data_IF_604705065999
#
_entry.id   IF_604705065999
#
_cell.length_a   1.000
_cell.length_b   1.000
_cell.length_c   1.000
_cell.angle_alpha   90.00
_cell.angle_beta   90.00
_cell.angle_gamma   90.00
#
_symmetry.space_group_name_H-M   'P 1'
#
loop_
_entity.id
_entity.type
_entity.pdbx_description
1 polymer ?
#
# COMPACT_ATOMS: atom_id res chain seq x y z
N UNK A 1 25.24 -12.05 -23.67
CA UNK A 1 25.33 -11.35 -22.82
C UNK A 1 24.10 -12.09 -21.72
N UNK A 2 24.12 -11.98 -20.56
CA UNK A 2 22.99 -13.11 -19.36
C UNK A 2 22.14 -11.62 -19.07
N UNK A 3 20.76 -12.01 -18.95
CA UNK A 3 19.97 -10.96 -17.96
C UNK A 3 20.58 -10.69 -16.83
N UNK A 4 21.25 -11.05 -16.26
CA UNK A 4 21.79 -10.50 -14.94
C UNK A 4 23.03 -9.47 -15.51
N UNK A 5 23.81 -9.57 -16.17
CA UNK A 5 24.69 -9.00 -16.76
C UNK A 5 24.15 -7.93 -17.45
N UNK A 6 23.19 -7.88 -18.20
CA UNK A 6 22.76 -6.75 -18.91
C UNK A 6 21.89 -5.26 -17.87
N UNK A 7 21.20 -6.15 -16.49
CA UNK A 7 20.94 -5.46 -15.70
C UNK A 7 21.54 -5.09 -14.92
N UNK A 8 23.02 -5.59 -14.17
CA UNK A 8 24.10 -5.14 -13.79
C UNK A 8 25.15 -3.74 -14.39
N UNK A 9 25.27 -4.12 -16.01
CA UNK A 9 25.21 -3.45 -16.61
C UNK A 9 24.83 -1.80 -16.66
N UNK A 10 23.39 -2.27 -16.85
CA UNK A 10 22.39 -0.71 -16.83
C UNK A 10 21.97 -0.05 -15.26
N UNK A 11 22.27 -0.70 -14.44
CA UNK A 11 22.38 -0.65 -12.68
C UNK A 11 23.56 0.45 -12.18
N UNK A 12 24.94 -0.11 -12.42
CA UNK A 12 26.23 0.41 -12.72
C UNK A 12 26.20 1.72 -13.84
N UNK A 13 25.78 2.11 -14.84
CA UNK A 13 25.25 2.96 -15.95
C UNK A 13 24.50 4.35 -15.03
N UNK A 14 23.57 3.96 -14.09
CA UNK A 14 22.69 4.55 -13.68
C UNK A 14 23.18 4.96 -12.40
N UNK A 15 24.04 4.13 -11.28
CA UNK A 15 24.74 4.66 -10.32
C UNK A 15 25.64 5.54 -10.51
N UNK A 16 26.58 5.44 -11.36
CA UNK A 16 27.36 6.28 -12.49
C UNK A 16 26.86 7.61 -12.53
N UNK A 17 25.79 7.15 -13.45
CA UNK A 17 25.26 8.81 -13.95
C UNK A 17 24.79 9.67 -13.07
N UNK A 18 24.09 9.05 -12.03
CA UNK A 18 23.42 10.13 -11.19
C UNK A 18 24.91 10.27 -10.58
N UNK A 19 26.10 10.10 -10.53
CA UNK A 19 27.19 10.73 -9.42
C UNK A 19 27.89 11.83 -10.67
N UNK A 20 28.19 11.42 -11.45
CA UNK A 20 29.29 12.05 -12.50
C UNK A 20 28.85 12.79 -13.40
N UNK A 21 27.82 11.69 -14.25
CA UNK A 21 27.93 12.17 -15.82
C UNK A 21 26.02 11.94 -16.03
N UNK A 22 25.21 12.79 -16.13
CA UNK A 22 23.77 12.85 -16.47
C UNK A 22 23.53 12.30 -17.50
N UNK A 23 23.06 11.08 -18.10
CA UNK A 23 22.47 10.42 -19.12
C UNK A 23 21.57 10.84 -19.73
N UNK A 24 21.47 10.90 -20.83
CA UNK A 24 20.38 11.72 -22.25
C UNK A 24 18.84 11.25 -21.22
N UNK A 25 17.77 11.79 -20.92
CA UNK A 25 16.36 11.93 -20.00
C UNK A 25 15.85 10.42 -21.23
N UNK A 26 16.28 10.41 -22.60
CA UNK A 26 15.78 9.13 -23.07
C UNK A 26 15.75 8.32 -23.38
N UNK A 27 17.59 7.84 -22.60
CA UNK A 27 17.97 6.77 -22.52
C UNK A 27 17.66 6.51 -21.36
N UNK A 28 17.98 6.83 -20.65
CA UNK A 28 17.44 6.76 -19.13
C UNK A 28 16.06 5.84 -18.90
N UNK A 29 14.83 6.68 -19.37
CA UNK A 29 13.55 5.76 -19.82
C UNK A 29 13.24 4.69 -20.57
N UNK A 30 14.25 4.48 -21.20
CA UNK A 30 14.54 3.23 -22.40
C UNK A 30 15.10 2.16 -21.69
N UNK A 31 16.04 2.39 -20.47
CA UNK A 31 16.92 1.55 -19.30
C UNK A 31 16.48 1.33 -18.65
N UNK A 32 15.28 2.20 -18.10
CA UNK A 32 14.46 1.85 -17.29
C UNK A 32 12.92 0.94 -17.05
N UNK A 33 12.30 1.16 -18.31
CA UNK A 33 11.58 0.37 -19.22
C UNK A 33 11.76 -1.20 -19.26
N UNK A 34 13.64 -1.38 -19.60
CA UNK A 34 14.36 -2.50 -19.95
C UNK A 34 13.82 -3.33 -18.53
N UNK A 35 14.53 -1.99 -17.28
CA UNK A 35 14.59 -3.07 -16.21
C UNK A 35 12.91 -3.15 -15.24
N UNK A 36 11.97 -2.58 -15.71
CA UNK A 36 11.27 -2.90 -15.36
C UNK A 36 10.19 -4.04 -16.14
N UNK A 37 10.41 -4.55 -17.30
CA UNK A 37 10.41 -5.85 -17.82
C UNK A 37 10.91 -7.10 -16.93
N UNK A 38 12.50 -7.22 -17.06
CA UNK A 38 13.04 -7.87 -15.99
C UNK A 38 12.94 -7.93 -14.88
N UNK A 39 12.03 -6.86 -14.21
CA UNK A 39 11.99 -6.99 -12.70
C UNK A 39 10.83 -7.85 -12.70
N UNK A 40 10.10 -8.77 -13.70
CA UNK A 40 9.09 -9.20 -13.29
C UNK A 40 9.40 -10.80 -13.28
N UNK A 41 10.48 -10.80 -14.17
CA UNK A 41 10.99 -12.27 -13.97
C UNK A 41 12.05 -13.06 -12.52
N UNK A 42 11.28 -13.34 -11.89
CA UNK A 42 11.48 -13.91 -10.12
C UNK A 42 13.04 -14.44 -10.61
N UNK A 43 13.44 -14.98 -11.29
CA UNK A 43 14.63 -15.42 -12.09
C UNK A 43 16.11 -14.15 -12.16
N UNK A 44 15.33 -13.31 -12.74
CA UNK A 44 16.65 -11.90 -12.67
C UNK A 44 16.51 -11.15 -11.87
N UNK A 45 15.74 -11.39 -10.72
CA UNK A 45 15.25 -10.25 -9.45
C UNK A 45 16.94 -10.65 -8.64
N UNK A 46 17.91 -11.13 -8.88
CA UNK A 46 19.19 -10.96 -7.91
C UNK A 46 19.76 -9.56 -7.90
N UNK A 47 20.14 -9.39 -9.08
CA UNK A 47 21.12 -7.84 -9.34
C UNK A 47 19.93 -6.70 -8.67
N UNK A 48 19.05 -7.03 -8.42
CA UNK A 48 18.22 -5.67 -7.88
C UNK A 48 18.03 -5.67 -6.52
N UNK A 49 18.51 -6.89 -5.66
CA UNK A 49 18.66 -6.88 -4.57
C UNK A 49 19.30 -5.97 -3.44
N UNK A 50 20.06 -5.33 -4.48
CA UNK A 50 21.38 -5.05 -3.74
C UNK A 50 21.05 -3.26 -3.25
N UNK A 51 21.55 -2.78 -1.91
CA UNK A 51 21.27 -1.83 -1.05
C UNK A 51 21.71 -0.56 -2.38
N UNK A 52 22.43 -0.55 -2.96
CA UNK A 52 23.31 0.27 -4.07
C UNK A 52 21.88 0.29 -4.95
N UNK A 53 21.34 -0.75 -5.73
CA UNK A 53 20.30 -0.67 -6.48
C UNK A 53 19.09 -0.25 -6.05
N UNK A 54 18.61 -0.88 -4.65
CA UNK A 54 17.10 0.13 -4.23
C UNK A 54 17.21 1.41 -4.78
N UNK A 55 18.61 2.08 -3.46
CA UNK A 55 19.02 3.44 -3.70
C UNK A 55 18.83 4.14 -4.85
N UNK A 56 19.43 3.64 -5.70
CA UNK A 56 19.20 4.33 -6.93
C UNK A 56 18.06 4.25 -7.50
N UNK A 57 16.83 3.36 -7.32
CA UNK A 57 15.83 3.24 -7.78
C UNK A 57 14.97 4.12 -7.27
N UNK A 58 15.55 3.96 -5.95
CA UNK A 58 14.56 5.03 -5.09
C UNK A 58 14.80 6.61 -5.46
N UNK A 59 16.04 6.82 -5.44
CA UNK A 59 16.61 8.68 -5.83
C UNK A 59 15.77 8.72 -7.07
N UNK A 60 16.18 7.44 -8.03
CA UNK A 60 15.70 8.14 -9.64
C UNK A 60 13.94 8.02 -9.53
N UNK A 61 13.25 7.22 -8.30
CA UNK A 61 11.75 7.95 -8.30
C UNK A 61 11.50 9.37 -7.93
N UNK A 62 12.66 9.99 -7.16
CA UNK A 62 12.86 11.10 -6.28
C UNK A 62 12.32 11.22 -4.93
N UNK A 63 12.39 9.82 -4.41
CA UNK A 63 12.45 9.49 -2.68
C UNK A 63 13.89 10.18 -2.33
N UNK A 64 13.97 11.10 -1.37
CA UNK A 64 15.23 11.44 -0.62
C UNK A 64 15.32 10.72 0.42
N UNK A 65 16.60 9.01 0.35
CA UNK A 65 16.80 8.09 1.43
C UNK A 65 17.81 9.28 2.26
N UNK A 66 17.35 8.71 3.43
CA UNK A 66 17.84 9.22 4.59
C UNK A 66 20.07 8.94 4.19
N UNK A 67 20.89 9.26 4.67
CA UNK A 67 22.40 8.88 4.31
C UNK A 67 21.94 7.72 5.24
N UNK A 68 22.85 6.21 5.09
CA UNK A 68 23.11 5.33 6.02
C UNK A 68 23.95 5.67 6.68
N UNK A 69 23.47 5.70 8.16
CA UNK A 69 24.92 5.65 9.25
C UNK A 69 24.71 4.22 9.36
N UNK A 70 25.73 3.55 9.36
CA UNK A 70 26.65 2.43 9.54
C UNK A 70 26.89 2.32 11.27
N UNK A 71 26.13 1.69 11.78
CA UNK A 71 26.15 1.36 13.52
C UNK A 71 27.44 0.53 13.61
N UNK A 72 29.01 1.68 13.49
CA UNK A 72 30.16 1.56 13.80
C UNK A 72 31.34 2.44 13.64
N UNK A 73 31.71 2.95 14.72
CA UNK A 73 32.54 4.33 14.85
C UNK A 73 31.60 5.23 15.99
N UNK A 74 31.23 4.83 16.97
CA UNK A 74 31.06 5.64 18.29
C UNK A 74 32.56 6.06 18.71
N UNK A 75 33.40 6.88 17.81
CA UNK A 75 34.60 7.45 18.37
C UNK A 75 33.99 8.44 19.18
N UNK A 76 33.87 8.34 20.18
CA UNK A 76 33.98 9.73 20.82
C UNK A 76 35.14 10.62 20.99
N UNK A 77 35.18 12.22 20.47
CA UNK A 77 36.38 12.64 20.73
C UNK A 77 35.66 13.86 21.70
N UNK A 78 35.40 13.61 22.71
CA UNK A 78 36.61 14.99 23.58
C UNK A 78 38.14 15.76 23.28
N UNK A 79 37.92 16.76 23.53
CA UNK A 79 38.82 17.68 23.13
C UNK A 79 40.00 17.23 24.44
N UNK A 80 40.90 18.21 23.83
CA UNK A 80 42.41 18.05 24.71
C UNK A 80 43.48 18.05 24.30
N UNK A 81 44.23 19.30 23.69
CA UNK A 81 45.46 19.26 23.20
C UNK A 81 46.64 18.56 24.13
N UNK A 82 47.86 18.41 23.29
CA UNK A 82 48.77 18.04 24.50
C UNK A 82 49.92 17.04 23.12
N UNK A 83 50.98 18.11 22.76
CA UNK A 83 52.25 17.45 22.57
C UNK A 83 52.83 16.85 23.28
N UNK A 84 53.73 15.44 22.75
CA UNK A 84 54.75 14.76 22.88
C UNK A 84 55.29 13.99 22.00
N UNK A 85 56.31 14.32 20.80
CA UNK A 85 57.81 13.20 20.56
C UNK A 85 57.37 11.39 20.50
N UNK A 86 57.96 11.24 18.86
CA UNK A 86 58.52 10.58 18.77
C UNK A 86 59.11 9.48 19.43
N UNK A 87 59.14 8.34 18.61
CA UNK A 87 59.81 7.19 18.94
C UNK A 87 59.60 5.92 17.90
N UNK A 88 60.70 5.72 16.89
CA UNK A 88 60.87 4.11 15.71
C UNK A 88 60.47 3.00 16.75
N UNK A 89 60.11 2.19 16.31
CA UNK A 89 60.71 0.70 16.51
C UNK A 89 60.00 0.12 15.25
N UNK A 90 60.82 -0.08 14.02
CA UNK A 90 60.54 -0.92 13.06
C UNK A 90 60.34 -2.53 13.15
N UNK A 91 59.36 -3.17 13.15
CA UNK A 91 59.88 -4.88 13.25
C UNK A 91 58.62 -5.45 11.91
N UNK A 92 59.53 -5.61 10.84
CA UNK A 92 59.02 -6.84 10.16
C UNK A 92 59.26 -7.88 10.77
N UNK A 93 58.10 -9.20 10.22
CA UNK A 93 57.94 -10.72 10.83
C UNK A 93 56.86 -10.90 9.74
N UNK A 94 56.99 -11.31 8.68
CA UNK A 94 56.18 -12.76 7.46
C UNK A 94 55.61 -13.61 8.35
N UNK A 95 54.56 -14.02 7.32
CA UNK A 95 53.63 -15.52 7.75
C UNK A 95 53.85 -16.38 6.47
N UNK A 96 54.35 -17.58 6.71
CA UNK A 96 54.51 -18.40 5.79
C UNK A 96 53.40 -18.93 4.86
N UNK A 97 53.16 -19.28 3.86
CA UNK A 97 53.22 -20.63 3.00
C UNK A 97 53.35 -21.73 3.21
N UNK A 98 51.95 -22.44 3.51
CA UNK A 98 51.76 -24.19 3.49
C UNK A 98 50.87 -24.91 2.37
N UNK A 99 51.33 -25.47 1.44
CA UNK A 99 50.81 -25.98 0.57
C UNK A 99 50.27 -27.50 1.05
N UNK A 100 49.53 -27.97 0.63
CA UNK A 100 49.01 -30.16 0.81
C UNK A 100 47.52 -29.67 0.06
N UNK A 101 47.64 -30.36 -0.83
CA UNK A 101 47.09 -31.72 -1.73
C UNK A 101 45.66 -32.55 -1.18
N UNK A 102 44.95 -32.51 -2.23
CA UNK A 102 43.81 -33.92 -2.17
C UNK A 102 44.85 -35.26 -2.38
N UNK A 103 43.86 -36.40 -2.67
CA UNK A 103 43.02 -35.99 -3.62
C UNK A 103 42.00 -37.42 -4.05
N UNK A 104 41.19 -37.35 -5.12
CA UNK A 104 40.58 -38.64 -5.87
C UNK A 104 39.46 -39.41 -4.89
N UNK A 105 38.33 -39.57 -6.08
CA UNK A 105 37.67 -39.72 -7.35
C UNK A 105 36.32 -40.38 -7.57
N UNK A 106 35.24 -39.94 -8.36
CA UNK A 106 34.45 -40.72 -9.10
C UNK A 106 33.39 -41.46 -8.27
N UNK A 107 32.00 -41.79 -9.25
CA UNK A 107 31.38 -41.72 -10.46
C UNK A 107 29.76 -42.26 -9.97
N UNK A 108 29.02 -41.23 -11.10
CA UNK A 108 27.25 -41.42 -11.29
C UNK A 108 26.46 -42.73 -11.14
N UNK A 109 25.61 -42.85 -10.64
CA UNK A 109 24.42 -43.09 -11.91
C UNK A 109 23.06 -42.97 -11.03
N UNK A 110 22.23 -42.35 -12.05
CA UNK A 110 20.85 -42.66 -11.95
C UNK A 110 20.38 -43.31 -11.06
N UNK A 111 18.69 -42.85 -9.81
CA UNK A 111 17.68 -43.57 -10.03
C UNK A 111 16.78 -42.75 -9.59
N UNK A 112 15.67 -42.62 -10.01
CA UNK A 112 14.00 -42.25 -9.89
C UNK A 112 13.14 -43.46 -9.19
N UNK A 113 12.85 -43.05 -7.75
CA UNK A 113 11.30 -43.89 -7.70
C UNK A 113 10.22 -42.73 -7.52
N UNK A 114 9.47 -43.14 -7.62
CA UNK A 114 7.92 -42.41 -6.87
C UNK A 114 8.30 -43.03 -5.59
N UNK A 115 7.11 -42.21 -5.36
CA UNK A 115 5.69 -42.57 -4.17
C UNK A 115 5.68 -42.10 -3.01
N UNK A 116 4.16 -41.82 -2.92
CA UNK A 116 3.74 -41.42 -1.34
C UNK A 116 3.46 -39.79 -0.97
N UNK A 117 2.01 -39.80 -1.32
CA UNK A 117 0.86 -38.74 -0.39
C UNK A 117 1.43 -39.03 0.88
N UNK A 118 1.76 -37.90 1.82
CA UNK A 118 1.84 -38.03 2.72
C UNK A 118 0.79 -36.89 3.24
N UNK A 119 -0.33 -36.90 3.14
CA UNK A 119 -1.49 -36.08 4.52
C UNK A 119 -0.77 -35.71 5.92
N UNK A 120 -0.59 -34.14 5.89
CA UNK A 120 -0.34 -33.58 7.24
C UNK A 120 -1.17 -32.56 7.37
N UNK A 121 -2.23 -33.04 8.29
CA UNK A 121 -2.89 -31.71 8.54
C UNK A 121 -2.08 -30.72 9.67
N UNK A 122 -1.71 -29.58 9.56
CA UNK A 122 -1.14 -28.29 10.09
C UNK A 122 -2.18 -27.41 9.93
N UNK A 123 -2.86 -27.14 10.85
CA UNK A 123 -3.89 -25.78 10.93
C UNK A 123 -3.16 -24.67 11.88
N UNK A 124 -2.20 -24.20 10.68
CA UNK A 124 -1.88 -22.67 10.82
C UNK A 124 -2.80 -21.74 10.32
N UNK A 125 -3.07 -20.91 11.26
CA UNK A 125 -4.47 -19.75 11.19
C UNK A 125 -3.33 -18.91 10.35
N UNK A 126 -3.90 -18.76 9.20
CA UNK A 126 -3.40 -17.44 8.69
C UNK A 126 -3.79 -16.40 8.55
N UNK A 127 -3.26 -15.57 8.94
CA UNK A 127 -3.13 -14.01 9.08
C UNK A 127 -4.37 -13.40 7.92
N UNK A 128 -5.65 -13.42 8.46
CA UNK A 128 -6.56 -12.52 6.77
C UNK A 128 -5.94 -11.95 6.38
N UNK A 129 -4.91 -11.11 6.33
CA UNK A 129 -4.29 -10.26 5.22
C UNK A 129 -4.19 -10.48 3.62
N UNK A 130 -3.53 -12.06 4.14
CA UNK A 130 -2.46 -12.50 3.18
C UNK A 130 -3.57 -12.92 1.50
N UNK A 131 -5.00 -12.70 2.21
CA UNK A 131 -5.33 -13.33 0.94
C UNK A 131 -5.50 -12.44 -0.37
N UNK A 132 -5.51 -11.08 -0.02
CA UNK A 132 -5.69 -9.79 -1.16
C UNK A 132 -4.50 -9.82 -1.99
N UNK A 133 -3.25 -10.58 -1.68
CA UNK A 133 -1.94 -10.62 -2.43
C UNK A 133 -1.74 -11.91 -3.04
N UNK A 134 -2.40 -12.76 -3.63
CA UNK A 134 -2.23 -14.12 -4.67
C UNK A 134 -0.92 -13.75 -5.25
N UNK A 135 0.31 -14.13 -4.81
CA UNK A 135 1.80 -13.84 -5.50
C UNK A 135 1.84 -14.43 -6.75
N UNK A 136 1.56 -13.74 -7.44
CA UNK A 136 1.29 -14.19 -9.11
C UNK A 136 0.40 -13.51 -9.90
N UNK A 137 -0.59 -12.85 -9.31
CA UNK A 137 -1.54 -12.32 -10.28
C UNK A 137 -1.19 -10.99 -10.81
N UNK A 138 -1.24 -10.78 -11.92
CA UNK A 138 -0.87 -9.62 -13.14
C UNK A 138 -1.90 -8.43 -12.49
N UNK A 139 -1.05 -7.31 -12.59
CA UNK A 139 -1.81 -5.80 -11.93
C UNK A 139 -1.74 -5.42 -13.70
N UNK A 140 -2.63 -5.32 -14.76
CA UNK A 140 -2.73 -5.02 -16.00
C UNK A 140 -3.34 -3.34 -16.18
N UNK A 141 -3.76 -3.17 -14.75
CA UNK A 141 -4.34 -1.89 -14.71
C UNK A 141 -3.86 -0.64 -15.08
N UNK A 142 -2.76 -0.38 -15.55
CA UNK A 142 -2.35 1.10 -16.21
C UNK A 142 -1.18 1.01 -17.30
N UNK A 143 -1.01 0.14 -17.98
CA UNK A 143 -0.35 -0.48 -18.79
C UNK A 143 -0.84 -0.15 -19.88
N UNK A 144 -2.00 -0.31 -20.38
CA UNK A 144 -2.34 -0.23 -21.55
C UNK A 144 -3.20 1.34 -22.25
N UNK A 145 -3.32 2.28 -21.66
CA UNK A 145 -3.66 3.94 -21.56
C UNK A 145 -2.80 4.54 -21.93
N UNK A 146 -1.46 4.40 -20.59
CA UNK A 146 -0.76 5.81 -20.08
C UNK A 146 0.46 5.39 -21.95
N UNK A 147 0.59 4.50 -22.56
CA UNK A 147 1.36 4.52 -23.53
C UNK A 147 1.47 5.62 -24.83
N UNK A 148 0.27 5.60 -24.97
CA UNK A 148 -0.51 6.81 -26.22
C UNK A 148 -0.48 8.11 -25.63
N UNK A 149 0.08 8.70 -24.66
CA UNK A 149 0.24 10.49 -24.37
C UNK A 149 1.46 10.42 -24.01
N UNK A 150 2.74 10.01 -23.86
CA UNK A 150 3.53 10.13 -23.45
C UNK A 150 4.49 10.82 -24.45
N UNK A 151 4.28 12.28 -24.55
CA UNK A 151 5.16 12.74 -25.07
C UNK A 151 4.85 14.68 -24.66
N UNK A 152 5.18 15.24 -23.82
CA UNK A 152 5.69 16.66 -23.18
C UNK A 152 6.81 16.39 -21.94
N UNK A 153 6.62 15.48 -20.95
CA UNK A 153 7.80 15.57 -20.01
C UNK A 153 8.81 14.98 -19.58
N UNK A 154 9.76 15.06 -20.45
CA UNK A 154 10.77 13.77 -20.35
C UNK A 154 11.25 13.56 -19.05
N UNK A 155 11.11 14.08 -18.20
CA UNK A 155 11.59 14.03 -16.77
C UNK A 155 10.71 13.37 -16.07
N UNK A 156 9.62 13.56 -15.89
CA UNK A 156 8.23 12.47 -15.35
C UNK A 156 8.27 11.31 -15.45
N UNK A 157 8.75 11.08 -17.09
CA UNK A 157 9.01 9.08 -17.58
C UNK A 157 9.50 8.53 -17.16
N UNK A 158 10.99 8.95 -17.07
CA UNK A 158 11.50 8.11 -16.52
C UNK A 158 11.82 7.91 -14.82
N UNK A 159 11.26 8.99 -13.88
CA UNK A 159 10.78 9.00 -12.34
C UNK A 159 9.93 8.02 -11.86
N UNK A 160 8.32 8.01 -13.07
CA UNK A 160 7.38 6.84 -13.44
C UNK A 160 7.93 5.44 -13.27
N UNK A 161 9.05 4.82 -14.64
CA UNK A 161 9.14 3.85 -14.82
C UNK A 161 10.29 3.39 -13.62
N UNK A 162 11.17 4.46 -12.52
CA UNK A 162 11.83 3.97 -11.81
C UNK A 162 11.24 3.03 -10.70
N UNK A 163 9.81 3.82 -10.56
CA UNK A 163 8.82 3.63 -9.56
C UNK A 163 8.10 2.40 -9.47
N UNK A 164 7.94 2.43 -11.29
CA UNK A 164 7.30 1.14 -11.90
C UNK A 164 8.21 -0.46 -11.32
N UNK A 165 9.38 -0.12 -11.47
CA UNK A 165 10.53 -1.14 -11.46
C UNK A 165 10.54 -1.42 -9.87
N UNK A 166 10.34 -0.64 -8.72
CA UNK A 166 10.61 -0.43 -7.89
C UNK A 166 9.44 -1.89 -7.13
N UNK A 167 8.37 -1.16 -7.32
CA UNK A 167 7.07 -1.52 -7.25
C UNK A 167 7.37 -3.39 -7.51
N UNK A 168 7.30 -3.34 -8.62
CA UNK A 168 7.82 -4.93 -8.99
C UNK A 168 8.80 -5.98 -8.25
N UNK A 169 9.80 -5.15 -7.83
CA UNK A 169 10.83 -5.98 -7.01
C UNK A 169 10.39 -6.32 -6.03
N UNK A 170 9.53 -5.02 -4.88
CA UNK A 170 9.45 -5.15 -4.03
C UNK A 170 8.15 -6.21 -4.02
N UNK A 171 7.63 -6.08 -4.76
CA UNK A 171 5.99 -7.34 -4.87
C UNK A 171 7.09 -8.63 -5.05
N UNK A 172 7.91 -8.60 -5.87
CA UNK A 172 8.26 -10.06 -5.85
C UNK A 172 9.30 -10.43 -5.43
N UNK A 173 9.91 -9.99 -4.53
CA UNK A 173 11.07 -10.04 -3.46
C UNK A 173 10.84 -10.11 -2.31
N UNK A 174 10.90 -11.05 -1.36
CA UNK A 174 11.05 -10.64 0.00
C UNK A 174 12.40 -10.25 0.54
N UNK A 175 12.96 -10.49 0.17
CA UNK A 175 14.58 -9.88 0.27
C UNK A 175 14.60 -8.20 -0.05
N UNK A 176 13.90 -8.21 -1.36
CA UNK A 176 14.51 -6.63 -1.50
C UNK A 176 12.89 -5.89 -0.05
N UNK A 177 11.63 -6.93 0.16
CA UNK A 177 11.07 -6.13 1.37
C UNK A 177 11.95 -5.71 2.61
N UNK A 178 12.66 -7.02 3.00
CA UNK A 178 13.69 -6.49 4.28
C UNK A 178 14.53 -5.33 3.86
N UNK A 179 15.31 -5.20 2.69
CA UNK A 179 15.97 -4.41 2.07
C UNK A 179 15.88 -2.89 2.46
N UNK A 180 14.07 -2.81 1.65
CA UNK A 180 13.50 -1.69 1.67
C UNK A 180 13.36 -1.37 3.29
N UNK A 181 12.79 -1.50 3.62
CA UNK A 181 12.94 -1.79 5.54
C UNK A 181 14.17 -1.36 6.31
N UNK A 182 15.51 -2.08 5.86
CA UNK A 182 16.68 -1.76 6.75
C UNK A 182 16.76 -0.26 5.95
N UNK A 183 16.58 0.06 4.36
CA UNK A 183 17.04 1.61 3.98
C UNK A 183 15.81 2.21 4.29
N UNK A 184 14.99 2.32 5.25
CA UNK A 184 13.48 3.48 5.88
C UNK A 184 13.31 4.08 4.79
N UNK A 185 13.05 3.00 3.33
CA UNK A 185 12.23 3.75 2.16
C UNK A 185 10.71 4.41 2.91
N UNK A 186 10.34 3.69 3.61
CA UNK A 186 8.38 4.19 3.98
C UNK A 186 8.75 5.77 4.80
N UNK A 187 9.96 5.84 5.52
CA UNK A 187 10.09 7.11 5.97
C UNK A 187 10.36 8.32 4.86
N UNK A 188 11.12 8.05 4.24
CA UNK A 188 11.22 8.96 2.55
C UNK A 188 10.32 8.90 1.79
N UNK A 189 9.75 7.96 1.29
CA UNK A 189 7.87 8.27 0.71
C UNK A 189 7.15 8.95 1.73
N UNK A 190 6.80 8.73 2.74
CA UNK A 190 6.04 9.17 3.88
C UNK A 190 6.38 11.13 3.66
N UNK A 191 7.71 11.07 3.91
CA UNK A 191 7.85 12.57 3.92
C UNK A 191 8.01 13.55 2.22
N UNK A 192 8.05 12.63 1.48
CA UNK A 192 7.95 12.66 0.25
C UNK A 192 6.60 12.86 -0.03
N UNK A 193 5.32 12.33 0.31
CA UNK A 193 3.69 12.30 0.33
C UNK A 193 3.15 13.68 1.79
N UNK A 194 4.13 13.91 2.32
CA UNK A 194 3.83 15.24 2.95
C UNK A 194 3.97 16.28 2.31
N UNK A 195 5.51 16.67 1.58
CA UNK A 195 6.12 17.86 0.69
C UNK A 195 5.30 17.56 -0.45
N UNK A 196 4.43 17.22 -0.85
CA UNK A 196 3.68 17.15 -2.34
C UNK A 196 2.61 17.69 -1.13
N UNK A 197 1.84 17.06 -0.38
CA UNK A 197 0.82 18.53 0.14
C UNK A 197 0.44 19.63 0.34
N UNK A 198 1.50 20.34 0.08
CA UNK A 198 2.21 21.51 -0.12
C UNK A 198 1.96 22.03 -1.55
N UNK A 199 2.51 21.36 -2.19
CA UNK A 199 1.66 21.63 -3.70
C UNK A 199 1.09 22.10 -4.06
N UNK A 200 0.79 23.10 -5.67
CA UNK A 200 -0.85 23.72 -5.69
C UNK A 200 -1.72 22.26 -6.86
N UNK A 201 -0.42 21.70 -7.04
CA UNK A 201 -1.47 20.24 -8.14
C UNK A 201 -0.52 18.89 -7.60
N UNK A 202 -1.47 18.04 -7.69
CA UNK A 202 -0.92 16.76 -7.54
C UNK A 202 0.01 16.09 -8.04
N UNK A 203 1.22 15.69 -7.81
CA UNK A 203 2.59 15.41 -8.21
C UNK A 203 2.36 14.16 -9.14
N UNK A 204 3.04 14.65 -10.85
CA UNK A 204 2.52 13.55 -11.61
C UNK A 204 3.52 11.85 -10.84
N UNK A 205 3.10 10.84 -11.42
CA UNK A 205 3.45 9.51 -10.67
C UNK A 205 3.13 9.34 -9.05
N UNK A 206 2.12 10.22 -8.50
CA UNK A 206 1.81 9.65 -6.82
C UNK A 206 1.20 8.45 -6.77
N UNK A 207 0.63 8.13 -7.62
CA UNK A 207 0.19 7.01 -7.48
C UNK A 207 0.87 5.57 -7.47
N UNK A 208 2.07 5.86 -8.06
CA UNK A 208 3.01 4.71 -7.90
C UNK A 208 4.01 4.68 -6.46
N UNK A 209 3.76 6.00 -5.94
CA UNK A 209 4.37 6.39 -4.59
C UNK A 209 3.72 5.87 -3.61
N UNK A 210 2.28 6.06 -3.54
CA UNK A 210 0.73 5.38 -2.94
C UNK A 210 1.03 3.44 -3.26
N UNK A 211 1.21 3.66 -4.41
CA UNK A 211 1.42 1.65 -4.50
C UNK A 211 2.53 1.14 -4.22
N UNK A 212 3.74 1.87 -3.75
CA UNK A 212 5.06 1.09 -3.01
C UNK A 212 4.49 1.59 -1.79
N UNK A 213 3.68 2.27 -0.85
CA UNK A 213 3.72 2.26 0.68
C UNK A 213 2.73 1.27 0.84
N UNK A 214 1.46 1.12 -0.15
CA UNK A 214 0.57 0.04 -0.07
C UNK A 214 1.62 -1.69 -0.05
N UNK A 215 2.27 -1.56 -0.92
CA UNK A 215 3.28 -2.66 -1.13
C UNK A 215 3.76 -3.06 -0.12
N UNK A 216 5.00 -2.46 0.55
CA UNK A 216 5.04 -1.80 1.91
C UNK A 216 4.83 -2.42 3.07
N UNK A 217 3.75 -1.72 2.87
CA UNK A 217 2.17 -1.74 4.63
C UNK A 217 1.92 -3.38 4.35
N UNK A 218 0.84 -3.77 3.20
CA UNK A 218 0.89 -4.82 2.60
C UNK A 218 1.55 -6.46 3.33
N UNK A 219 3.22 -6.24 2.65
CA UNK A 219 4.02 -7.14 2.95
C UNK A 219 4.59 -7.40 3.96
N UNK A 220 4.83 -6.12 4.87
CA UNK A 220 5.64 -6.00 6.46
C UNK A 220 4.93 -5.83 7.39
N UNK A 221 4.20 -5.87 8.04
CA UNK A 221 3.48 -5.71 9.47
C UNK A 221 4.47 -4.68 10.40
N UNK A 222 5.44 -4.84 10.27
CA UNK A 222 6.54 -4.00 11.47
C UNK A 222 6.97 -2.35 10.62
N UNK A 223 6.45 -2.18 9.36
CA UNK A 223 6.36 -1.20 8.52
C UNK A 223 5.05 -0.36 8.73
N UNK A 224 3.85 -1.33 8.88
CA UNK A 224 2.52 -0.59 9.09
C UNK A 224 2.45 -0.23 10.95
N UNK A 225 2.85 -0.39 11.69
CA UNK A 225 3.16 0.02 12.96
C UNK A 225 3.98 1.20 12.95
N UNK A 226 5.24 1.15 12.07
CA UNK A 226 5.99 2.43 11.70
C UNK A 226 5.02 3.28 11.27
N UNK A 227 4.41 2.95 10.05
CA UNK A 227 3.95 4.02 9.50
C UNK A 227 2.46 4.70 10.89
N UNK A 228 1.71 3.63 11.07
CA UNK A 228 1.16 4.24 12.52
C UNK A 228 1.62 5.40 13.52
N UNK A 229 3.22 4.99 14.36
CA UNK A 229 3.64 5.81 14.92
C UNK A 229 3.62 6.66 14.33
N UNK A 230 4.43 6.93 13.10
CA UNK A 230 4.27 8.37 12.36
C UNK A 230 3.23 9.36 12.22
N UNK A 231 2.36 9.11 12.73
CA UNK A 231 1.12 9.91 12.35
C UNK A 231 0.62 9.52 11.46
N UNK A 232 0.90 8.11 9.95
CA UNK A 232 0.47 7.98 8.76
C UNK A 232 -1.35 8.16 8.68
N UNK A 233 -1.70 7.73 9.65
CA UNK A 233 -3.29 8.15 9.11
C UNK A 233 -3.81 9.11 9.17
N UNK A 234 -3.37 10.50 9.26
CA UNK A 234 -3.32 11.33 9.91
C UNK A 234 -2.92 12.23 8.67
N UNK A 235 -1.66 11.81 8.08
CA UNK A 235 -1.10 12.60 6.96
C UNK A 235 -1.69 11.56 5.51
N UNK A 236 -2.58 10.13 5.87
CA UNK A 236 -2.74 9.74 4.38
C UNK A 236 -4.64 10.46 4.68
N UNK A 237 -5.52 10.92 5.27
CA UNK A 237 -6.50 11.52 5.69
C UNK A 237 -6.25 12.85 4.86
N UNK A 238 -5.35 13.40 4.91
CA UNK A 238 -4.99 14.49 4.18
C UNK A 238 -4.40 14.46 2.80
N UNK A 239 -4.10 13.71 2.58
CA UNK A 239 -3.52 12.99 1.35
C UNK A 239 -5.08 12.57 0.53
N UNK A 240 -5.74 12.11 1.12
CA UNK A 240 -7.56 11.84 0.83
C UNK A 240 -8.26 12.81 0.70
N UNK A 241 -7.89 13.94 1.55
CA UNK A 241 -9.27 15.56 1.31
C UNK A 241 -8.50 15.84 0.13
N UNK A 242 -7.36 16.36 -0.10
CA UNK A 242 -6.59 16.63 -1.03
C UNK A 242 -7.27 15.67 -2.73
N UNK A 243 -6.64 14.56 -2.49
CA UNK A 243 -7.61 14.04 -3.52
C UNK A 243 -8.88 14.23 -3.79
N UNK A 244 -9.68 14.04 -3.19
CA UNK A 244 -11.13 14.34 -3.34
C UNK A 244 -11.82 15.74 -3.23
N UNK A 245 -10.53 16.83 -3.28
CA UNK A 245 -10.87 18.26 -3.20
C UNK A 245 -11.94 18.77 -2.17
N UNK A 246 -12.10 18.07 -1.12
CA UNK A 246 -12.82 18.03 -0.30
C UNK A 246 -13.22 19.55 0.45
N UNK A 247 -14.74 20.02 0.39
CA UNK A 247 -15.00 21.52 0.94
C UNK A 247 -16.06 21.01 2.28
N UNK A 248 -15.62 21.57 3.39
CA UNK A 248 -16.45 21.51 4.39
C UNK A 248 -17.62 22.17 4.72
N UNK A 249 -18.52 21.96 4.96
CA UNK A 249 -19.80 22.99 5.44
C UNK A 249 -19.74 22.70 7.06
N UNK A 250 -18.82 21.69 7.74
CA UNK A 250 -19.12 21.73 9.21
C UNK A 250 -17.52 20.85 10.05
N UNK A 251 -18.00 20.67 10.69
CA UNK A 251 -16.81 20.07 11.75
C UNK A 251 -16.10 18.67 10.89
N UNK A 252 -17.42 18.17 10.70
CA UNK A 252 -17.31 16.49 10.04
C UNK A 252 -18.81 16.40 9.00
N UNK A 253 -19.18 17.57 8.69
CA UNK A 253 -19.81 17.92 7.34
C UNK A 253 -19.21 17.93 5.67
N UNK A 254 -19.00 17.16 5.13
CA UNK A 254 -18.41 17.37 3.53
C UNK A 254 -19.95 18.18 3.00
N UNK A 255 -19.37 19.07 2.41
CA UNK A 255 -20.16 20.18 1.43
C UNK A 255 -21.15 18.67 0.68
N UNK A 256 -22.64 18.78 0.10
CA UNK A 256 -23.20 17.81 -1.04
C UNK A 256 -22.31 18.06 -2.38
N UNK A 257 -21.91 16.74 -2.70
CA UNK A 257 -21.70 16.69 -4.35
C UNK A 257 -22.78 17.02 -4.94
N UNK A 258 -22.86 17.90 -6.20
CA UNK A 258 -24.00 18.31 -6.92
C UNK A 258 -24.12 17.11 -7.83
N UNK A 259 -25.79 16.78 -7.94
CA UNK A 259 -25.75 15.55 -8.96
C UNK A 259 -25.37 15.90 -10.20
N UNK A 260 -25.43 17.00 -11.13
CA UNK A 260 -24.80 17.63 -12.30
C UNK A 260 -23.25 17.61 -11.99
N UNK A 261 -22.50 17.57 -11.27
CA UNK A 261 -21.11 17.75 -11.08
C UNK A 261 -20.25 16.25 -11.93
N UNK A 262 -19.49 16.31 -12.78
CA UNK A 262 -18.55 15.62 -13.60
C UNK A 262 -17.95 14.47 -12.94
N UNK A 263 -18.20 13.26 -13.34
CA UNK A 263 -17.55 11.70 -12.20
C UNK A 263 -15.92 12.48 -12.05
N UNK A 264 -15.40 11.71 -11.14
CA UNK A 264 -14.17 11.86 -11.12
C UNK A 264 -13.34 11.02 -11.78
N UNK A 265 -12.43 11.76 -12.38
CA UNK A 265 -11.94 11.13 -13.58
C UNK A 265 -10.94 9.95 -13.21
N UNK A 266 -10.32 9.23 -13.93
CA UNK A 266 -10.08 7.37 -13.69
C UNK A 266 -8.36 7.98 -12.80
N UNK A 267 -7.47 8.28 -13.07
CA UNK A 267 -6.82 8.87 -12.25
C UNK A 267 -6.70 9.60 -10.49
N UNK A 268 -7.57 9.90 -10.45
CA UNK A 268 -7.87 10.62 -9.28
C UNK A 268 -8.28 8.92 -8.20
N UNK A 269 -9.12 9.04 -8.97
CA UNK A 269 -9.77 7.38 -8.39
C UNK A 269 -8.99 6.40 -7.86
N UNK A 270 -8.01 6.13 -9.00
CA UNK A 270 -6.82 5.27 -8.88
C UNK A 270 -6.09 5.44 -7.49
N UNK A 271 -5.92 6.74 -7.35
CA UNK A 271 -4.78 7.58 -6.15
C UNK A 271 -5.79 7.63 -5.11
N UNK A 272 -7.17 7.58 -4.76
CA UNK A 272 -7.89 7.59 -4.01
C UNK A 272 -7.77 6.15 -3.60
N UNK A 273 -8.16 5.36 -4.13
CA UNK A 273 -8.03 3.69 -3.82
C UNK A 273 -7.13 3.35 -3.29
N UNK A 274 -5.83 3.52 -3.71
CA UNK A 274 -4.24 3.29 -2.96
C UNK A 274 -4.14 4.25 -2.13
N UNK A 275 -4.77 5.64 -1.30
CA UNK A 275 -5.11 5.89 -0.29
C UNK A 275 -5.68 4.91 0.39
N UNK A 276 -7.16 4.58 -0.02
CA UNK A 276 -7.79 3.74 0.84
C UNK A 276 -7.32 2.45 1.10
N UNK A 277 -6.37 1.73 0.07
CA UNK A 277 -5.77 0.36 0.77
C UNK A 277 -4.70 1.10 1.66
N UNK A 278 -3.67 1.86 1.27
CA UNK A 278 -2.85 1.68 2.78
C UNK A 278 -3.74 2.20 3.93
N UNK A 279 -4.68 3.44 4.03
CA UNK A 279 -5.34 3.12 5.07
C UNK A 279 -5.94 2.18 6.09
N UNK A 280 -6.37 1.11 5.48
CA UNK A 280 -7.05 -0.31 5.91
C UNK A 280 -6.38 -1.10 6.15
N UNK A 281 -4.80 -1.07 5.30
CA UNK A 281 -3.73 -1.64 5.76
C UNK A 281 -3.17 -1.34 7.59
N UNK A 282 -3.03 -0.06 7.65
CA UNK A 282 -2.56 0.83 9.29
C UNK A 282 -3.30 0.77 10.10
N UNK A 283 -5.60 1.19 9.37
CA UNK A 283 -6.43 1.14 10.59
C UNK A 283 -6.93 -0.92 11.04
N UNK A 284 -6.21 -1.72 10.80
CA UNK A 284 -6.82 -2.74 10.41
C UNK A 284 -7.18 -3.41 12.22
N UNK A 285 -5.89 -2.83 13.12
CA UNK A 285 -5.88 -3.11 14.63
C UNK A 285 -7.28 -2.01 15.14
N UNK A 286 -6.97 -0.78 15.08
CA UNK A 286 -8.10 -0.02 15.68
C UNK A 286 -9.01 -0.26 16.05
N UNK A 287 -9.97 -0.92 15.60
CA UNK A 287 -11.32 -1.22 16.01
C UNK A 287 -11.40 -1.94 17.52
N UNK A 288 -10.21 -2.52 17.88
CA UNK A 288 -10.13 -3.36 18.79
C UNK A 288 -9.79 -2.04 20.03
N UNK A 289 -8.92 -0.82 19.79
CA UNK A 289 -8.80 -0.16 20.31
C UNK A 289 -9.42 1.11 20.75
N UNK A 290 -9.91 1.64 22.01
CA UNK A 290 -10.39 2.75 22.51
C UNK A 290 -9.42 3.92 22.04
N UNK A 291 -9.85 4.57 21.05
CA UNK A 291 -9.09 5.92 20.71
C UNK A 291 -9.23 7.07 21.63
N UNK A 292 -8.25 7.56 21.89
CA UNK A 292 -8.14 8.85 22.54
C UNK A 292 -8.43 10.06 22.30
N UNK A 293 -9.01 11.21 22.63
CA UNK A 293 -9.39 12.40 22.13
C UNK A 293 -8.98 12.67 20.87
N UNK A 294 -7.75 12.74 20.08
CA UNK A 294 -7.42 13.24 19.31
C UNK A 294 -7.39 12.22 18.26
N UNK A 295 -7.36 11.32 18.45
CA UNK A 295 -7.37 9.97 17.72
C UNK A 295 -9.01 9.62 17.08
N UNK A 296 -9.49 9.91 17.78
CA UNK A 296 -11.29 9.67 17.93
C UNK A 296 -11.59 11.04 16.42
N UNK A 297 -11.47 12.51 17.43
CA UNK A 297 -11.10 13.70 16.53
C UNK A 297 -11.00 13.53 14.24
N UNK A 298 -9.87 12.28 14.48
CA UNK A 298 -9.19 12.24 13.27
C UNK A 298 -9.96 10.90 12.95
N UNK A 299 -10.26 9.80 13.66
CA UNK A 299 -11.25 8.80 12.97
C UNK A 299 -12.74 9.52 12.35
N UNK A 300 -13.33 10.45 13.61
CA UNK A 300 -14.63 10.94 12.84
C UNK A 300 -14.12 11.69 11.78
N UNK A 301 -13.68 12.16 11.56
CA UNK A 301 -12.70 13.75 10.22
C UNK A 301 -12.78 12.26 9.01
N UNK A 302 -12.02 11.35 9.28
CA UNK A 302 -12.00 9.94 8.46
C UNK A 302 -13.01 9.47 8.25
N UNK A 303 -13.97 9.16 9.09
CA UNK A 303 -15.06 8.53 8.50
C UNK A 303 -15.97 9.59 7.84
N UNK A 304 -16.36 10.80 7.92
CA UNK A 304 -17.32 11.91 7.12
C UNK A 304 -16.50 12.15 5.81
N UNK A 305 -15.09 11.61 5.44
CA UNK A 305 -14.81 11.53 3.70
C UNK A 305 -14.99 10.30 3.41
N UNK A 306 -14.96 9.60 4.09
CA UNK A 306 -15.39 8.21 3.54
C UNK A 306 -17.05 8.22 3.58
N UNK A 307 -17.72 8.77 4.10
CA UNK A 307 -19.46 8.83 4.01
C UNK A 307 -18.97 9.80 2.78
N UNK A 308 -18.40 10.78 2.28
CA UNK A 308 -18.26 11.26 0.86
C UNK A 308 -17.87 10.69 -0.67
N UNK A 309 -16.75 9.48 -0.26
CA UNK A 309 -16.22 8.20 -1.01
C UNK A 309 -17.46 7.06 -1.53
N UNK A 310 -18.31 7.15 -0.28
CA UNK A 310 -20.00 6.24 -0.89
C UNK A 310 -20.56 7.09 -1.29
N UNK A 311 -20.56 8.26 -2.13
CA UNK A 311 -21.44 8.84 -2.19
C UNK A 311 -21.17 9.11 -4.18
N UNK A 312 -19.62 9.26 -4.25
CA UNK A 312 -18.99 9.78 -4.83
C UNK A 312 -19.37 8.96 -6.52
N UNK A 313 -19.16 9.36 -7.24
CA UNK A 313 -19.14 8.35 -9.16
C UNK A 313 -17.82 9.15 -9.55
N UNK A 314 -17.61 7.94 -10.39
CA UNK A 314 -16.16 7.58 -11.20
C UNK A 314 -16.15 7.41 -12.32
N UNK A 315 -15.46 7.73 -13.29
CA UNK A 315 -15.38 6.99 -14.65
C UNK A 315 -15.26 6.12 -14.83
N UNK A 316 -16.73 5.09 -14.75
CA UNK A 316 -16.71 3.86 -14.83
C UNK A 316 -17.32 2.94 -13.57
N UNK A 317 -18.53 2.18 -13.97
CA UNK A 317 -19.06 1.48 -12.85
C UNK A 317 -18.14 0.58 -11.73
N UNK A 318 -17.19 -0.13 -12.46
CA UNK A 318 -16.18 -1.24 -12.26
C UNK A 318 -15.34 -0.29 -11.29
N UNK A 319 -14.82 0.94 -11.24
CA UNK A 319 -13.78 1.72 -10.75
C UNK A 319 -14.85 2.39 -9.39
N UNK A 320 -16.31 3.01 -9.71
CA UNK A 320 -16.84 2.93 -8.64
C UNK A 320 -17.53 2.13 -7.73
N UNK A 321 -17.31 0.77 -8.08
CA UNK A 321 -17.56 -0.07 -6.88
C UNK A 321 -16.24 -0.65 -6.39
N UNK A 322 -15.11 -0.33 -7.49
CA UNK A 322 -13.75 -1.04 -6.52
C UNK A 322 -13.35 0.33 -5.10
N UNK A 323 -13.86 1.90 -5.73
CA UNK A 323 -13.47 2.50 -4.41
C UNK A 323 -14.83 2.71 -3.21
N UNK A 324 -15.89 2.22 -3.59
CA UNK A 324 -16.81 1.45 -2.43
C UNK A 324 -16.82 1.18 -1.81
N UNK A 325 -16.24 -0.20 -2.66
CA UNK A 325 -15.35 -1.49 -1.83
C UNK A 325 -14.51 -1.04 -0.63
N UNK A 326 -14.02 -0.74 -1.36
CA UNK A 326 -12.10 0.08 -0.31
C UNK A 326 -12.52 0.83 0.57
N UNK A 327 -13.83 1.76 0.67
CA UNK A 327 -14.02 2.77 1.55
C UNK A 327 -14.59 2.00 2.58
N UNK A 328 -15.86 1.23 2.18
CA UNK A 328 -16.44 0.06 3.49
C UNK A 328 -15.28 -0.70 4.07
N UNK A 329 -13.79 -1.13 3.63
CA UNK A 329 -13.21 -1.70 4.20
C UNK A 329 -12.34 -0.65 4.93
N UNK A 330 -11.86 0.29 4.68
CA UNK A 330 -11.96 1.13 5.61
C UNK A 330 -12.58 1.75 7.24
N UNK A 331 -14.18 1.75 6.70
CA UNK A 331 -14.85 1.96 7.07
C UNK A 331 -15.23 0.79 8.61
N UNK A 332 -15.24 -0.30 7.92
CA UNK A 332 -15.09 -1.49 9.35
C UNK A 332 -13.99 -1.59 10.21
N UNK A 333 -12.68 -0.67 9.41
CA UNK A 333 -11.72 -0.70 10.37
C UNK A 333 -11.49 0.09 11.50
N UNK A 334 -12.53 1.31 11.18
CA UNK A 334 -12.48 2.43 12.64
C UNK A 334 -13.42 1.78 13.64
N UNK A 335 -12.85 2.73 15.07
CA UNK A 335 -13.82 2.09 15.78
C UNK A 335 -15.38 2.48 16.21
N UNK A 336 -15.87 1.77 16.31
CA UNK A 336 -17.23 2.05 16.22
C UNK A 336 -17.91 3.37 16.98
N UNK A 337 -17.61 4.05 17.84
CA UNK A 337 -18.14 5.08 18.63
C UNK A 337 -17.50 6.94 17.35
N UNK A 338 -16.67 6.17 16.49
CA UNK A 338 -16.37 7.45 15.44
C UNK A 338 -17.11 7.46 14.71
N UNK A 339 -17.97 6.20 14.34
CA UNK A 339 -19.00 6.24 12.45
C UNK A 339 -20.48 6.93 12.84
N UNK A 340 -20.66 7.27 14.48
CA UNK A 340 -21.60 7.87 14.67
C UNK A 340 -22.09 9.50 13.65
N UNK A 341 -20.52 9.85 12.97
CA UNK A 341 -20.65 10.83 11.80
C UNK A 341 -21.62 10.59 10.64
N UNK A 342 -21.47 9.31 10.29
CA UNK A 342 -22.30 8.55 9.28
C UNK A 342 -23.95 8.43 9.07
N UNK A 343 -23.87 9.03 10.15
CA UNK A 343 -25.79 8.85 10.92
C UNK A 343 -26.01 10.34 11.01
N UNK A 344 -25.05 11.43 11.18
CA UNK A 344 -25.64 13.02 11.30
C UNK A 344 -25.85 13.57 10.25
N UNK A 345 -26.56 12.73 9.39
CA UNK A 345 -27.50 13.25 8.08
C UNK A 345 -28.84 14.26 8.35
N UNK A 346 -28.79 15.46 8.26
CA UNK A 346 -30.23 16.07 8.22
C UNK A 346 -31.10 15.02 7.96
N UNK A 347 -32.43 14.44 8.95
CA UNK A 347 -33.30 14.00 9.06
C UNK A 347 -34.34 14.98 8.07
N UNK A 348 -34.88 14.73 6.51
CA UNK A 348 -35.82 15.31 6.47
C UNK A 348 -37.03 15.29 7.69
N UNK A 349 -38.03 16.17 7.34
CA UNK A 349 -39.16 16.25 8.24
C UNK A 349 -40.04 15.70 7.85
N UNK A 350 -40.47 14.14 8.86
CA UNK A 350 -41.31 13.19 8.84
C UNK A 350 -40.72 11.62 8.48
N UNK A 351 -39.50 11.72 8.58
CA UNK A 351 -39.31 9.89 8.22
C UNK A 351 -38.69 9.72 9.33
N UNK A 352 -39.48 8.01 9.82
CA UNK A 352 -39.07 7.18 10.80
C UNK A 352 -37.87 6.79 11.14
N UNK A 353 -37.10 7.26 12.32
CA UNK A 353 -35.57 6.88 12.46
C UNK A 353 -35.90 5.61 14.12
N UNK A 354 -35.06 4.81 13.55
CA UNK A 354 -34.06 4.11 15.07
C UNK A 354 -33.23 4.30 15.15
N UNK A 355 -32.73 4.96 15.96
CA UNK A 355 -30.77 4.86 16.34
C UNK A 355 -30.14 6.12 15.25
N UNK A 356 -31.44 6.74 14.47
CA UNK A 356 -30.91 8.18 13.24
C UNK A 356 -30.61 6.96 12.07
N UNK A 357 -31.14 6.08 12.25
CA UNK A 357 -31.19 5.80 10.52
C UNK A 357 -32.61 6.22 9.87
N UNK A 358 -32.67 5.67 8.70
CA UNK A 358 -33.86 5.76 7.68
C UNK A 358 -34.71 4.88 7.89
N UNK A 359 -35.26 4.13 8.05
CA UNK A 359 -36.37 2.92 8.73
C UNK A 359 -36.96 2.39 6.94
N UNK A 360 -37.48 3.45 6.27
CA UNK A 360 -38.34 3.44 4.99
C UNK A 360 -37.48 3.10 3.95
N UNK A 361 -36.41 3.17 4.21
CA UNK A 361 -35.50 2.29 2.49
C UNK A 361 -35.24 0.87 3.20
N UNK A 362 -34.72 0.45 4.22
CA UNK A 362 -34.36 -1.00 4.37
C UNK A 362 -35.78 -2.21 4.95
N UNK A 363 -36.01 -1.53 5.56
CA UNK A 363 -38.03 -2.15 6.22
C UNK A 363 -39.00 -1.53 6.44
N UNK A 364 -39.23 -1.08 4.78
CA UNK A 364 -40.78 -0.74 5.12
C UNK A 364 -41.75 -0.94 5.49
N UNK A 365 -42.75 -0.19 6.25
CA UNK A 365 -44.28 -0.76 6.62
C UNK A 365 -45.01 -2.22 5.65
N UNK A 366 -44.61 -3.28 6.21
CA UNK A 366 -45.51 -4.48 5.64
C UNK A 366 -47.17 -3.94 5.67
N UNK A 367 -47.39 -4.40 4.18
CA UNK A 367 -48.11 -3.76 3.73
C UNK A 367 -49.29 -5.36 3.26
N UNK A 368 -48.25 -6.21 2.61
CA UNK A 368 -48.58 -7.73 2.19
C UNK A 368 -47.60 -8.86 3.04
N UNK A 369 -48.87 -9.41 3.44
CA UNK A 369 -48.03 -10.57 4.17
C UNK A 369 -48.13 -12.17 3.87
N UNK A 370 -48.45 -11.98 2.71
CA UNK A 370 -48.71 -13.08 2.04
C UNK A 370 -47.39 -13.86 1.18
N UNK A 371 -46.79 -12.70 0.36
CA UNK A 371 -45.68 -13.01 0.06
C UNK A 371 -44.27 -13.73 1.11
N UNK A 372 -43.76 -14.76 1.30
CA UNK A 372 -42.32 -15.19 1.97
C UNK A 372 -41.66 -13.71 2.38
N UNK A 373 -41.28 -13.40 3.15
CA UNK A 373 -39.94 -12.61 3.35
C UNK A 373 -38.50 -12.91 2.61
N UNK A 374 -37.87 -14.11 2.21
CA UNK A 374 -36.82 -14.18 1.11
C UNK A 374 -37.58 -14.05 -0.41
N UNK A 375 -38.62 -13.91 -0.31
CA UNK A 375 -38.96 -13.76 -2.15
C UNK A 375 -39.35 -12.82 -2.52
N UNK A 376 -38.61 -11.79 -3.23
CA UNK A 376 -38.94 -10.77 -3.79
C UNK A 376 -37.29 -10.40 -3.85
N UNK A 377 -37.03 -8.66 -4.91
CA UNK A 377 -35.86 -8.20 -4.87
C UNK A 377 -35.93 -7.11 -4.48
N UNK A 378 -36.50 -6.51 -3.37
CA UNK A 378 -36.04 -5.19 -2.42
C UNK A 378 -34.96 -6.02 -1.57
N UNK A 379 -34.82 -4.77 -0.96
CA UNK A 379 -32.91 -5.12 0.08
C UNK A 379 -33.39 -5.66 1.48
N UNK A 380 -34.68 -5.44 2.25
CA UNK A 380 -34.81 -6.71 2.63
C UNK A 380 -35.04 -8.03 2.54
N UNK A 381 -35.71 -8.12 1.20
CA UNK A 381 -35.78 -10.29 0.61
C UNK A 381 -34.36 -10.30 0.46
N UNK A 382 -33.48 -9.67 0.25
CA UNK A 382 -32.08 -9.92 -0.25
C UNK A 382 -31.46 -10.31 0.90
N UNK A 383 -31.59 -9.53 1.98
CA UNK A 383 -31.31 -9.33 3.61
C UNK A 383 -31.62 -10.77 4.30
N UNK A 384 -32.46 -10.78 3.63
CA UNK A 384 -33.44 -12.63 4.43
C UNK A 384 -32.95 -13.29 3.99
N UNK A 385 -32.32 -13.46 2.48
CA UNK A 385 -31.82 -14.22 1.70
C UNK A 385 -30.54 -14.58 2.29
N UNK A 386 -29.76 -13.81 2.64
CA UNK A 386 -28.54 -13.97 3.31
C UNK A 386 -28.03 -14.97 4.85
N UNK A 387 -29.27 -14.29 5.42
CA UNK A 387 -29.46 -15.22 6.72
C UNK A 387 -29.26 -16.86 6.63
N UNK A 388 -29.81 -17.18 5.14
CA UNK A 388 -29.58 -18.63 5.01
C UNK A 388 -28.24 -18.99 4.58
N UNK A 389 -27.10 -17.83 3.77
CA UNK A 389 -26.43 -18.12 3.34
C UNK A 389 -25.37 -19.24 3.95
N UNK A 390 -24.30 -20.14 3.05
CA UNK A 390 -23.81 -21.09 3.63
C UNK A 390 -21.79 -20.64 4.25
N UNK A 391 -21.93 -19.39 3.61
CA UNK A 391 -21.01 -18.69 4.68
C UNK A 391 -21.67 -18.03 5.69
N UNK A 392 -20.56 -18.76 7.03
CA UNK A 392 -21.20 -18.43 8.24
C UNK A 392 -21.45 -16.60 8.68
N UNK A 393 -19.94 -15.92 8.18
CA UNK A 393 -20.16 -14.87 8.43
C UNK A 393 -21.05 -13.86 8.24
N UNK A 394 -21.33 -13.97 6.85
CA UNK A 394 -22.11 -13.15 5.75
C UNK A 394 -23.61 -13.69 6.44
N UNK A 395 -23.68 -14.51 7.32
CA UNK A 395 -25.47 -15.00 7.72
C UNK A 395 -25.15 -14.36 9.13
N UNK A 396 -24.19 -13.89 9.84
CA UNK A 396 -24.35 -13.86 11.24
C UNK A 396 -24.72 -12.21 10.99
N UNK A 397 -24.06 -11.51 10.54
CA UNK A 397 -24.04 -9.81 9.96
C UNK A 397 -25.27 -9.77 9.31
N UNK A 398 -25.64 -10.27 8.05
CA UNK A 398 -27.70 -10.34 7.62
C UNK A 398 -28.22 -9.97 9.02
N UNK A 399 -27.95 -11.45 9.96
CA UNK A 399 -29.37 -11.76 11.11
C UNK A 399 -28.82 -10.77 11.98
N UNK A 400 -27.76 -9.98 12.13
CA UNK A 400 -27.73 -9.08 13.53
C UNK A 400 -28.11 -7.68 12.60
N UNK A 401 -27.64 -7.31 11.81
CA UNK A 401 -28.45 -6.22 11.04
C UNK A 401 -29.50 -5.83 11.10
N UNK A 402 -30.10 -7.19 10.95
CA UNK A 402 -32.05 -7.03 10.64
C UNK A 402 -32.43 -6.99 12.60
N UNK A 403 -32.08 -7.68 13.55
CA UNK A 403 -32.25 -7.87 14.52
C UNK A 403 -31.86 -6.23 15.20
N UNK A 404 -30.77 -5.55 15.00
CA UNK A 404 -30.98 -4.30 15.41
C UNK A 404 -31.45 -3.29 14.99
N UNK A 405 -32.13 -3.37 13.79
CA UNK A 405 -32.84 -2.86 12.96
C UNK A 405 -34.64 -2.70 13.69
N UNK A 406 -35.16 -4.08 13.93
CA UNK A 406 -35.76 -4.45 15.04
C UNK A 406 -35.60 -3.79 16.16
N UNK A 407 -34.89 -3.16 16.55
CA UNK A 407 -34.78 -3.23 18.08
C UNK A 407 -34.68 -4.11 18.97
N UNK A 408 -33.85 -4.68 18.74
CA UNK A 408 -33.97 -6.09 19.33
C UNK A 408 -34.94 -7.00 19.91
N UNK A 409 -36.40 -7.02 19.36
CA UNK A 409 -37.84 -7.39 19.62
C UNK A 409 -37.81 -8.71 18.55
#
# INVERSE_FOLDING_TARGET
MSAQEVIMMMMRIQTLSYAETRLQPGVLAVSLRTLRILSRDRQALAPFITDSAILTLTRLGGIEAPPFSHPDHAEGKTGGEGEEKVDDVNTDLHVHFTDAAGPHVSSASSHTPRCVSNNITETERTDGIHGVLLRGKRDAREEDDEERNEWCDTGEVWRKEAMKTLCNVIYNSQRAQERASALRLLSGLSEKLKDGLHSVLPPSGQFYELRLLFLLTALRPELRRQLQQERGVSMLTAVLERCLEVQWADVYEVMAWDSESPPVCKEASQRIVEVLKVLFNVTYSSHTQQPDEEDAALYRRLAAILRHCLLLRCQGEELTEELQGQTVNVLSALPLQCLDVLLSARLSEGSRDSGGVNMDCILPPLRDVALRPEQGDTIRNKLVRLMTHVDTELKHCAAELLFVLCKEN
#
